data_IF_121110584902
#
_entry.id   IF_121110584902
#
_cell.length_a   1.000
_cell.length_b   1.000
_cell.length_c   1.000
_cell.angle_alpha   90.00
_cell.angle_beta   90.00
_cell.angle_gamma   90.00
#
_symmetry.space_group_name_H-M   'P 1'
#
loop_
_entity.id
_entity.type
_entity.pdbx_description
1 polymer ?
#
# COMPACT_ATOMS: atom_id res chain seq x y z
N UNK A 1 14.93 -10.64 14.03
CA UNK A 1 13.86 -10.03 12.93
C UNK A 1 13.27 -8.82 13.47
N UNK A 2 13.66 -7.77 12.69
CA UNK A 2 13.16 -6.53 13.30
C UNK A 2 12.66 -6.06 12.08
N UNK A 3 11.40 -5.72 12.07
CA UNK A 3 10.56 -4.67 11.38
C UNK A 3 10.36 -3.41 11.63
N UNK A 4 10.50 -2.49 10.36
CA UNK A 4 10.08 -1.16 10.75
C UNK A 4 9.38 -0.67 9.70
N UNK A 5 8.21 0.34 10.09
CA UNK A 5 7.57 0.80 8.58
C UNK A 5 8.52 2.66 8.54
N UNK A 6 8.82 2.36 7.96
CA UNK A 6 10.06 3.87 7.01
C UNK A 6 8.70 5.05 6.70
N UNK A 7 8.08 4.66 5.85
CA UNK A 7 7.28 5.55 5.24
C UNK A 7 6.03 4.94 4.86
N UNK A 8 5.13 5.33 4.67
CA UNK A 8 3.69 5.36 4.23
C UNK A 8 2.84 5.90 3.45
N UNK A 9 2.03 6.07 2.24
CA UNK A 9 1.00 6.75 2.18
C UNK A 9 -0.41 7.90 3.11
N UNK A 10 -0.32 8.99 3.40
CA UNK A 10 -1.05 9.38 4.81
C UNK A 10 -2.41 9.68 3.84
N UNK A 11 -3.35 8.58 5.11
CA UNK A 11 -4.21 8.82 4.90
C UNK A 11 -4.68 8.13 3.80
N UNK A 12 -4.30 7.01 3.37
CA UNK A 12 -4.56 5.59 2.69
C UNK A 12 -5.74 5.40 2.67
N UNK A 13 -6.49 5.28 3.41
CA UNK A 13 -8.03 4.52 2.83
C UNK A 13 -8.90 5.59 2.75
N UNK A 14 -8.80 7.32 3.06
CA UNK A 14 -9.26 8.19 2.05
C UNK A 14 -8.68 8.10 0.81
N UNK A 15 -7.67 8.14 0.44
CA UNK A 15 -7.38 7.91 -0.87
C UNK A 15 -7.69 6.66 -1.68
N UNK A 16 -7.75 5.31 -1.01
CA UNK A 16 -8.72 4.35 -1.96
C UNK A 16 -9.62 4.61 -1.96
N UNK A 17 -10.63 4.98 -0.89
CA UNK A 17 -12.04 5.27 -1.30
C UNK A 17 -11.97 6.21 -2.17
N UNK A 18 -11.92 7.20 -2.26
CA UNK A 18 -11.74 7.99 -3.15
C UNK A 18 -11.68 8.05 -4.79
N UNK A 19 -10.45 6.54 -4.98
CA UNK A 19 -10.38 6.91 -6.22
C UNK A 19 -11.26 5.93 -6.70
N UNK A 20 -11.71 4.74 -5.50
CA UNK A 20 -13.34 3.71 -5.79
C UNK A 20 -14.14 4.31 -6.29
N UNK A 21 -14.63 5.61 -5.69
CA UNK A 21 -16.05 6.22 -5.69
C UNK A 21 -15.67 7.26 -7.12
N UNK A 22 -14.45 8.05 -7.76
CA UNK A 22 -14.14 8.37 -8.50
C UNK A 22 -14.64 7.57 -10.11
N UNK A 23 -14.49 6.19 -10.30
CA UNK A 23 -14.97 4.84 -11.21
C UNK A 23 -16.44 5.28 -11.16
N UNK A 24 -17.11 5.62 -10.48
CA UNK A 24 -19.01 5.46 -10.95
C UNK A 24 -19.48 7.35 -9.74
N UNK A 25 -18.98 8.24 -10.12
CA UNK A 25 -19.51 9.56 -9.98
C UNK A 25 -19.26 10.15 -10.70
N UNK A 26 -19.59 11.45 -11.11
CA UNK A 26 -19.41 12.61 -12.10
C UNK A 26 -18.40 13.63 -11.09
N UNK A 27 -18.21 13.45 -10.08
CA UNK A 27 -17.21 14.58 -9.07
C UNK A 27 -15.64 13.38 -9.61
N UNK A 28 -15.01 15.13 -9.57
CA UNK A 28 -13.14 14.23 -9.73
C UNK A 28 -12.75 13.64 -8.12
N UNK A 29 -12.33 13.19 -8.03
CA UNK A 29 -11.34 12.33 -6.97
C UNK A 29 -10.57 13.48 -6.00
N UNK A 30 -10.59 14.52 -6.38
CA UNK A 30 -10.05 15.48 -5.33
C UNK A 30 -11.02 15.98 -4.94
N UNK A 31 -12.41 16.20 -5.53
CA UNK A 31 -13.81 16.88 -4.68
C UNK A 31 -14.13 15.64 -3.58
N UNK A 32 -13.59 14.24 -4.02
CA UNK A 32 -14.38 13.42 -3.27
C UNK A 32 -13.96 13.06 -1.82
N UNK A 33 -12.32 13.24 -2.59
CA UNK A 33 -10.83 13.23 -1.33
C UNK A 33 -11.35 14.30 -0.22
N UNK A 34 -11.94 15.54 -0.62
CA UNK A 34 -12.48 16.76 0.59
C UNK A 34 -13.29 15.84 1.73
N UNK A 35 -14.58 15.67 0.85
CA UNK A 35 -15.62 14.50 1.29
C UNK A 35 -15.14 13.04 1.97
N UNK A 36 -14.12 12.62 1.81
CA UNK A 36 -14.12 11.17 2.56
C UNK A 36 -14.19 11.51 4.17
N UNK A 37 -15.20 11.37 4.92
CA UNK A 37 -15.06 11.47 6.51
C UNK A 37 -13.65 9.24 6.52
N UNK A 38 -12.96 9.62 7.60
CA UNK A 38 -12.28 8.44 7.66
C UNK A 38 -12.44 7.50 8.47
N UNK A 39 -13.39 7.33 9.01
CA UNK A 39 -14.29 6.36 9.93
C UNK A 39 -15.31 5.58 9.29
N UNK A 40 -15.62 6.48 7.87
CA UNK A 40 -16.30 5.12 7.14
C UNK A 40 -15.52 4.86 5.57
N UNK A 41 -14.30 5.25 5.55
CA UNK A 41 -13.46 5.01 4.67
C UNK A 41 -12.93 3.54 4.53
N UNK A 42 -12.80 2.87 5.50
CA UNK A 42 -12.27 1.49 5.87
C UNK A 42 -13.37 0.56 5.79
N UNK A 43 -14.40 0.75 6.13
CA UNK A 43 -15.90 -0.20 5.69
C UNK A 43 -16.00 0.14 4.21
N UNK A 44 -16.00 1.57 3.29
CA UNK A 44 -16.11 1.38 1.92
C UNK A 44 -14.93 0.38 1.39
N UNK A 45 -13.92 0.37 1.96
CA UNK A 45 -12.84 -0.10 1.19
C UNK A 45 -12.82 -1.77 1.22
N UNK A 46 -13.13 -2.21 2.49
CA UNK A 46 -13.93 -3.46 2.96
C UNK A 46 -14.79 -4.23 1.75
N UNK A 47 -15.58 -3.42 1.52
CA UNK A 47 -16.84 -3.64 0.73
C UNK A 47 -16.40 -4.16 -1.17
N UNK A 48 -15.75 -2.54 -1.06
CA UNK A 48 -15.08 -2.60 -2.87
C UNK A 48 -14.24 -3.82 -2.48
N UNK A 49 -13.05 -4.06 -1.93
CA UNK A 49 -12.27 -5.86 -1.91
C UNK A 49 -13.49 -6.44 -2.17
N UNK A 50 -14.44 -6.63 -1.43
CA UNK A 50 -15.57 -8.13 -1.07
C UNK A 50 -15.94 -8.51 -2.23
N UNK A 51 -15.79 -7.23 -3.58
CA UNK A 51 -16.51 -7.62 -4.56
C UNK A 51 -15.91 -7.52 -5.38
N UNK A 52 -14.33 -7.86 -5.08
CA UNK A 52 -13.13 -8.07 -6.35
C UNK A 52 -12.63 -7.15 -6.79
N UNK A 53 -12.86 -5.95 -6.54
CA UNK A 53 -12.13 -4.86 -7.25
C UNK A 53 -10.61 -4.27 -6.72
N UNK A 54 -10.33 -5.46 -6.30
CA UNK A 54 -8.57 -4.72 -5.97
C UNK A 54 -7.65 -4.13 -6.18
N UNK A 55 -7.69 -3.53 -7.62
CA UNK A 55 -6.68 -2.11 -8.38
C UNK A 55 -7.45 -1.44 -7.04
N UNK A 56 -8.38 -0.86 -6.41
CA UNK A 56 -8.49 0.21 -5.69
C UNK A 56 -7.36 0.52 -4.56
N UNK A 57 -7.22 -0.80 -3.73
CA UNK A 57 -5.88 -0.69 -2.85
C UNK A 57 -4.06 -0.39 -3.54
N UNK A 58 -3.79 -0.87 -4.21
CA UNK A 58 -2.72 -0.29 -4.85
C UNK A 58 -2.42 1.15 -4.82
N UNK A 59 -3.28 1.80 -4.85
CA UNK A 59 -2.66 3.44 -4.31
C UNK A 59 -2.08 3.51 -3.51
N UNK A 60 -2.44 2.71 -1.99
CA UNK A 60 -1.75 2.93 -1.30
C UNK A 60 -0.21 2.07 -1.39
N UNK A 61 0.51 2.96 -0.77
CA UNK A 61 2.02 2.47 -0.31
C UNK A 61 2.79 2.03 1.01
N UNK A 62 3.64 1.35 1.07
CA UNK A 62 4.29 1.13 2.48
C UNK A 62 5.67 0.86 2.36
N UNK A 63 6.87 1.35 2.90
CA UNK A 63 7.96 1.35 2.77
C UNK A 63 8.66 0.71 4.16
N UNK A 64 9.21 -0.72 4.26
CA UNK A 64 9.51 -1.21 5.72
C UNK A 64 11.19 -1.79 5.47
N UNK A 65 11.80 -0.97 6.55
CA UNK A 65 13.25 -1.74 6.86
C UNK A 65 13.05 -3.07 7.19
N UNK A 66 13.81 -4.10 6.51
CA UNK A 66 13.69 -5.36 6.99
C UNK A 66 15.04 -6.07 7.64
N UNK A 67 15.17 -6.33 8.73
CA UNK A 67 16.64 -6.48 9.65
C UNK A 67 16.84 -7.51 9.93
N UNK A 68 17.86 -8.18 9.97
CA UNK A 68 18.31 -9.50 10.78
C UNK A 68 17.02 -10.98 10.15
N UNK A 69 17.21 -11.02 8.80
CA UNK A 69 16.55 -11.98 8.06
C UNK A 69 17.92 -12.63 7.05
N UNK A 70 17.72 -14.08 7.13
CA UNK A 70 18.41 -14.58 6.51
C UNK A 70 18.27 -13.81 5.35
N UNK A 71 19.36 -14.72 4.07
CA UNK A 71 19.69 -14.81 2.81
C UNK A 71 18.23 -15.15 1.98
N UNK A 72 18.95 -16.54 2.23
CA UNK A 72 17.23 -17.38 1.83
C UNK A 72 15.97 -16.67 1.64
N UNK A 73 15.58 -15.81 2.98
CA UNK A 73 14.26 -15.56 3.29
C UNK A 73 14.35 -14.36 1.92
N UNK A 74 15.44 -13.49 2.09
CA UNK A 74 15.10 -12.11 0.54
C UNK A 74 15.36 -13.10 -0.43
N UNK A 75 15.84 -13.93 -0.80
CA UNK A 75 15.62 -14.78 -2.00
C UNK A 75 14.28 -14.98 -2.28
N UNK A 76 13.52 -15.23 -1.67
CA UNK A 76 12.06 -15.75 -1.98
C UNK A 76 11.05 -14.34 -2.41
N UNK A 77 11.46 -13.36 -1.04
CA UNK A 77 10.84 -12.01 -1.04
C UNK A 77 11.17 -11.57 -2.27
N UNK A 78 12.26 -11.23 -2.81
CA UNK A 78 12.17 -10.59 -4.09
C UNK A 78 11.56 -11.03 -5.53
N UNK A 79 11.15 -12.58 -5.13
CA UNK A 79 10.29 -13.12 -6.13
C UNK A 79 8.77 -12.13 -6.37
N UNK A 80 8.54 -11.83 -5.16
CA UNK A 80 7.24 -11.06 -5.53
C UNK A 80 7.60 -9.65 -6.31
N UNK A 81 7.10 -9.75 -7.39
CA UNK A 81 7.62 -8.32 -8.59
C UNK A 81 6.98 -6.88 -8.55
N UNK A 82 5.30 -7.29 -8.36
CA UNK A 82 5.19 -6.00 -7.26
C UNK A 82 5.45 -5.48 -6.27
N UNK A 83 6.05 -5.07 -5.88
CA UNK A 83 7.21 -4.27 -5.10
C UNK A 83 8.92 -4.00 -5.46
N UNK A 84 9.12 -2.84 -4.53
CA UNK A 84 10.56 -2.11 -4.65
C UNK A 84 11.78 -2.26 -3.38
N UNK A 85 12.56 -2.76 -4.15
CA UNK A 85 13.59 -3.27 -3.28
C UNK A 85 14.94 -2.92 -2.82
N UNK A 86 15.52 -2.59 -1.94
CA UNK A 86 17.15 -2.46 -1.68
C UNK A 86 17.10 -3.19 -0.62
N UNK A 87 18.19 -3.91 -0.82
CA UNK A 87 19.21 -4.97 -0.44
C UNK A 87 20.30 -5.03 0.08
N UNK A 88 21.25 -4.77 1.58
CA UNK A 88 22.32 -4.37 1.20
C UNK A 88 23.43 -5.65 0.46
N UNK A 89 24.46 -4.92 0.24
CA UNK A 89 25.22 -6.08 -0.88
C UNK A 89 26.06 -6.11 0.30
N UNK A 90 26.33 -7.45 -0.27
CA UNK A 90 27.65 -8.48 0.14
C UNK A 90 28.74 -8.30 -0.80
N UNK A 91 28.60 -7.56 -1.92
CA UNK A 91 29.79 -6.63 -2.10
C UNK A 91 30.58 -6.01 -1.98
N UNK A 92 29.85 -5.39 -1.13
CA UNK A 92 30.06 -3.69 -0.65
C UNK A 92 30.16 -3.51 1.11
N UNK A 93 29.60 -4.55 1.92
CA UNK A 93 29.23 -4.63 3.47
C UNK A 93 29.57 -5.83 3.77
N UNK A 94 31.00 -5.98 4.67
CA UNK A 94 30.95 -7.05 5.44
C UNK A 94 30.77 -7.22 6.82
#
# INVERSE_FOLDING_TARGET
>A
MKVVLLSYTNDAERLCAAAARSCYSPDAASEILEGVEEDKAGAFIDKVVGMGHHSVIEHASYTFSLEGVSRSLTHQLVRHRIASYSQQSQRYVS
#
